data_IF_316895850288
#
_entry.id   IF_316895850288
#
_cell.length_a   1.000
_cell.length_b   1.000
_cell.length_c   1.000
_cell.angle_alpha   90.00
_cell.angle_beta   90.00
_cell.angle_gamma   90.00
#
_symmetry.space_group_name_H-M   'P 1'
#
loop_
_entity.id
_entity.type
_entity.pdbx_description
1 polymer ?
#
# COMPACT_ATOMS: atom_id res chain seq x y z
N UNK A 1 -13.82 20.91 -0.64
CA UNK A 1 -14.37 20.32 -2.38
C UNK A 1 -12.81 20.91 -3.12
N UNK A 2 -12.50 21.93 -3.09
CA UNK A 2 -11.30 22.18 -3.47
C UNK A 2 -10.15 21.17 -3.50
N UNK A 3 -10.01 21.15 -2.09
CA UNK A 3 -8.80 20.59 -1.30
C UNK A 3 -8.89 18.55 -1.61
N UNK A 4 -9.94 18.53 -2.04
CA UNK A 4 -10.35 16.92 -2.05
C UNK A 4 -9.91 15.90 -3.72
N UNK A 5 -10.03 17.05 -4.38
CA UNK A 5 -10.27 16.89 -6.21
C UNK A 5 -8.71 16.05 -6.01
N UNK A 6 -7.41 16.91 -5.76
CA UNK A 6 -6.38 16.04 -5.89
C UNK A 6 -6.30 14.88 -5.37
N UNK A 7 -6.72 14.80 -4.26
CA UNK A 7 -6.50 13.41 -4.02
C UNK A 7 -7.34 12.22 -4.56
N UNK A 8 -8.70 12.30 -4.45
CA UNK A 8 -9.70 11.90 -5.76
C UNK A 8 -8.55 11.57 -6.81
N UNK A 9 -7.89 12.44 -7.73
CA UNK A 9 -7.63 12.27 -9.04
C UNK A 9 -5.65 11.63 -8.77
N UNK A 10 -5.18 11.63 -7.85
CA UNK A 10 -4.27 10.99 -7.91
C UNK A 10 -4.22 9.29 -7.05
N UNK A 11 -5.64 9.56 -6.59
CA UNK A 11 -5.76 7.44 -5.88
C UNK A 11 -5.96 7.00 -7.06
N UNK A 12 -6.91 7.50 -8.01
CA UNK A 12 -7.57 6.97 -9.43
C UNK A 12 -6.36 6.72 -9.95
N UNK A 13 -5.43 7.36 -10.31
CA UNK A 13 -4.31 7.51 -11.16
C UNK A 13 -3.35 6.45 -10.41
N UNK A 14 -3.14 6.67 -9.22
CA UNK A 14 -2.38 5.57 -8.48
C UNK A 14 -3.17 4.19 -8.68
N UNK A 15 -4.01 3.87 -8.60
CA UNK A 15 -4.94 2.66 -9.07
C UNK A 15 -4.73 1.76 -10.36
N UNK A 16 -4.79 3.07 -11.03
CA UNK A 16 -4.83 2.86 -12.57
C UNK A 16 -3.16 2.14 -12.67
N UNK A 17 -2.02 2.58 -12.00
CA UNK A 17 -0.73 1.88 -12.26
C UNK A 17 -0.72 0.49 -10.97
N UNK A 18 -1.11 0.67 -10.36
CA UNK A 18 -1.12 -0.79 -9.57
C UNK A 18 -1.72 -1.73 -10.27
N UNK A 19 -2.66 -1.65 -10.73
CA UNK A 19 -3.33 -2.72 -11.90
C UNK A 19 -2.29 -2.60 -13.16
N UNK A 20 -1.90 -1.58 -13.67
CA UNK A 20 -1.19 -2.11 -14.47
C UNK A 20 0.13 -2.54 -14.60
N UNK A 21 0.91 -2.43 -13.29
CA UNK A 21 1.80 -3.27 -12.56
C UNK A 21 1.22 -4.77 -12.51
N UNK A 22 0.12 -5.12 -11.87
CA UNK A 22 -0.33 -6.36 -11.49
C UNK A 22 -0.27 -7.00 -12.79
N UNK A 23 -1.15 -6.76 -13.74
CA UNK A 23 -1.46 -6.86 -15.23
C UNK A 23 0.06 -7.02 -16.20
N UNK A 24 0.78 -6.89 -15.92
CA UNK A 24 1.95 -6.98 -16.62
C UNK A 24 2.82 -7.79 -17.14
N UNK A 25 2.78 -8.36 -18.20
CA UNK A 25 3.54 -9.63 -18.84
C UNK A 25 5.01 -9.78 -18.66
N UNK A 26 5.48 -8.26 -18.30
CA UNK A 26 6.90 -8.72 -17.99
C UNK A 26 7.33 -8.83 -16.80
N UNK A 27 8.85 -9.31 -17.03
CA UNK A 27 9.51 -10.59 -15.85
C UNK A 27 9.75 -9.40 -15.30
N UNK A 28 10.15 -8.20 -15.35
CA UNK A 28 10.88 -7.50 -14.59
C UNK A 28 9.80 -6.52 -13.40
N UNK A 29 8.49 -6.69 -13.74
CA UNK A 29 7.38 -6.81 -12.96
C UNK A 29 6.96 -7.63 -11.85
N UNK A 30 7.59 -8.61 -11.75
CA UNK A 30 7.32 -9.83 -10.60
C UNK A 30 8.54 -10.05 -9.48
N UNK A 31 9.53 -8.78 -9.44
CA UNK A 31 10.31 -8.65 -8.88
C UNK A 31 9.25 -8.53 -6.86
N UNK A 32 10.24 -8.84 -6.22
CA UNK A 32 9.81 -8.98 -4.59
C UNK A 32 9.27 -7.28 -4.32
N UNK A 33 10.32 -6.51 -5.03
CA UNK A 33 9.81 -5.24 -4.47
C UNK A 33 8.55 -4.66 -5.48
N UNK A 34 8.15 -4.91 -6.57
CA UNK A 34 7.25 -4.58 -7.05
C UNK A 34 5.68 -5.53 -6.67
N UNK A 35 6.25 -6.44 -6.25
CA UNK A 35 5.08 -7.38 -4.81
C UNK A 35 4.85 -6.12 -3.72
N UNK A 36 5.79 -6.27 -3.23
CA UNK A 36 5.31 -5.62 -1.92
C UNK A 36 5.01 -3.75 -1.95
N UNK A 37 5.36 -3.54 -3.22
CA UNK A 37 5.09 -2.00 -3.65
C UNK A 37 3.35 -1.93 -4.10
N UNK A 38 2.95 -3.21 -4.78
CA UNK A 38 1.43 -3.03 -5.34
C UNK A 38 0.82 -3.51 -3.92
N UNK A 39 1.00 -4.27 -2.90
CA UNK A 39 1.06 -4.90 -1.80
C UNK A 39 0.52 -3.45 -0.69
N UNK A 40 1.32 -2.96 -0.26
CA UNK A 40 1.63 -1.03 0.34
C UNK A 40 0.65 -0.41 -0.13
N UNK A 41 0.67 -0.09 -1.57
CA UNK A 41 -0.50 0.51 -2.43
C UNK A 41 -1.44 0.55 -2.04
N UNK A 42 -2.10 -0.72 -2.15
CA UNK A 42 -3.45 -1.45 -1.88
C UNK A 42 -3.53 -0.63 -0.70
N UNK A 43 -2.80 -1.00 0.56
CA UNK A 43 -3.49 -0.57 1.84
C UNK A 43 -3.43 0.70 2.02
N UNK A 44 -2.80 1.47 1.24
CA UNK A 44 -2.76 2.81 1.57
C UNK A 44 -4.15 3.30 0.41
N UNK A 45 -4.61 2.89 -0.65
CA UNK A 45 -5.87 2.98 -1.33
C UNK A 45 -7.27 2.97 -0.33
N UNK A 46 -6.67 1.64 0.25
CA UNK A 46 -8.33 0.87 0.95
C UNK A 46 -8.46 1.90 2.69
N UNK A 47 -7.10 3.06 2.61
CA UNK A 47 -7.25 3.97 3.52
C UNK A 47 -7.82 5.08 3.33
N UNK A 48 -7.69 5.95 2.43
CA UNK A 48 -8.11 7.05 1.80
C UNK A 48 -9.69 6.54 0.88
N UNK A 49 -10.21 5.40 0.57
CA UNK A 49 -10.99 5.07 0.24
C UNK A 49 -12.22 5.25 1.71
N UNK A 50 -11.35 4.44 3.00
CA UNK A 50 -12.03 4.61 3.60
C UNK A 50 -12.04 6.13 4.67
N UNK A 51 -11.72 6.84 4.50
CA UNK A 51 -11.46 8.24 4.77
C UNK A 51 -12.22 9.07 4.34
N UNK A 52 -12.57 8.77 2.77
CA UNK A 52 -13.55 9.58 2.16
C UNK A 52 -15.17 8.93 2.57
N UNK A 53 -15.31 7.56 2.82
CA UNK A 53 -16.75 7.43 3.19
C UNK A 53 -16.94 7.96 4.49
N UNK A 54 -15.86 8.43 5.46
CA UNK A 54 -16.04 8.68 7.19
C UNK A 54 -16.27 10.15 6.30
N UNK A 55 -15.88 10.86 5.89
CA UNK A 55 -16.00 12.30 5.58
C UNK A 55 -17.04 12.87 4.80
N UNK A 56 -17.60 11.85 4.11
CA UNK A 56 -18.88 12.35 3.25
C UNK A 56 -20.32 11.25 3.40
N UNK A 57 -20.29 10.11 3.96
CA UNK A 57 -21.29 9.90 4.46
C UNK A 57 -21.90 10.57 6.32
N UNK A 58 -23.21 11.03 5.71
CA UNK A 58 -23.62 11.13 7.43
C UNK A 58 -24.70 10.03 7.48
N UNK A 59 -23.98 9.72 9.00
CA UNK A 59 -24.17 8.15 9.46
C UNK A 59 -25.14 8.65 10.58
N UNK A 60 -26.33 8.17 10.19
CA UNK A 60 -27.30 7.78 11.36
C UNK A 60 -26.80 7.36 12.84
N UNK A 61 -27.71 7.31 13.85
CA UNK A 61 -27.24 6.46 15.06
C UNK A 61 -27.53 4.71 15.29
N UNK A 62 -28.28 4.23 14.27
CA UNK A 62 -28.18 2.96 13.82
C UNK A 62 -27.21 2.55 12.77
N UNK A 63 -26.54 3.52 12.62
CA UNK A 63 -25.19 2.98 11.32
C UNK A 63 -23.95 3.46 11.70
N UNK A 64 -23.64 3.67 13.36
CA UNK A 64 -22.67 3.93 14.17
C UNK A 64 -21.51 2.91 14.44
N UNK A 65 -22.17 1.64 13.76
CA UNK A 65 -21.01 0.11 13.51
C UNK A 65 -20.17 0.30 12.18
N UNK A 66 -21.20 1.14 11.20
CA UNK A 66 -20.46 1.76 9.92
C UNK A 66 -19.28 2.23 9.96
N UNK A 67 -19.34 3.71 10.59
CA UNK A 67 -18.73 4.33 10.79
C UNK A 67 -17.35 3.88 11.65
N UNK A 68 -17.57 3.81 12.84
CA UNK A 68 -16.73 2.71 13.56
C UNK A 68 -15.64 1.61 12.30
N UNK A 69 -16.13 0.78 11.48
CA UNK A 69 -15.86 -0.45 10.86
C UNK A 69 -14.60 0.68 9.98
N UNK A 70 -15.47 1.56 8.91
CA UNK A 70 -14.60 2.40 8.41
C UNK A 70 -13.66 2.93 8.80
N UNK A 71 -13.48 3.73 10.09
CA UNK A 71 -12.41 3.96 11.28
C UNK A 71 -11.39 3.15 11.26
N UNK A 72 -11.57 1.79 11.65
CA UNK A 72 -10.33 0.88 11.85
C UNK A 72 -9.75 0.58 10.90
N UNK A 73 -10.98 0.47 9.65
CA UNK A 73 -10.30 0.04 8.37
C UNK A 73 -9.77 1.00 7.53
N UNK A 74 -9.57 2.27 8.18
CA UNK A 74 -8.96 3.31 7.54
C UNK A 74 -7.54 3.00 8.30
N UNK A 75 -7.35 3.24 9.48
CA UNK A 75 -6.49 3.28 10.55
C UNK A 75 -4.94 2.18 10.16
N UNK A 76 -6.03 0.59 9.72
CA UNK A 76 -4.99 -0.12 9.98
C UNK A 76 -4.44 -0.31 8.45
N UNK A 77 -5.36 0.58 7.23
CA UNK A 77 -4.76 0.51 5.52
C UNK A 77 -3.84 1.81 6.25
N UNK A 78 -3.63 2.88 6.97
CA UNK A 78 -2.70 3.16 7.27
C UNK A 78 -1.53 2.86 8.13
N UNK A 79 -1.30 2.73 8.96
CA UNK A 79 -0.44 1.25 9.34
C UNK A 79 0.04 0.74 8.34
N UNK A 80 -0.68 -0.14 7.86
CA UNK A 80 -0.37 -1.44 6.77
C UNK A 80 0.57 -0.42 5.48
N UNK A 81 0.23 0.58 5.25
CA UNK A 81 1.08 1.43 4.18
C UNK A 81 2.04 1.88 4.68
N UNK A 82 2.36 2.25 5.99
CA UNK A 82 3.71 2.85 6.78
C UNK A 82 4.75 1.63 6.91
N UNK A 83 3.79 0.77 7.29
CA UNK A 83 5.16 -0.47 7.52
C UNK A 83 5.40 -0.93 6.44
N UNK A 84 4.35 -0.79 5.29
CA UNK A 84 5.14 -1.75 3.81
C UNK A 84 6.02 -0.64 3.48
N UNK A 85 5.69 0.49 3.68
CA UNK A 85 6.85 1.50 3.20
C UNK A 85 8.58 1.13 3.80
N UNK A 86 8.15 1.29 4.77
CA UNK A 86 9.26 0.95 5.84
C UNK A 86 10.19 -0.46 5.30
N UNK A 87 9.20 -1.30 5.18
CA UNK A 87 9.10 -2.92 4.42
C UNK A 87 10.15 -2.49 2.96
N UNK A 88 10.06 -1.84 2.43
CA UNK A 88 10.75 -1.32 0.56
C UNK A 88 11.86 -0.52 0.77
N UNK A 89 11.81 0.03 1.92
CA UNK A 89 13.18 1.02 2.24
C UNK A 89 14.51 -0.21 2.79
N UNK A 90 13.90 -0.57 3.75
CA UNK A 90 15.51 -1.66 3.91
C UNK A 90 14.98 -3.01 2.74
N UNK A 91 14.43 -3.17 2.44
CA UNK A 91 14.39 -3.84 1.01
C UNK A 91 15.21 -3.36 0.23
N UNK A 92 15.23 -2.22 -0.08
CA UNK A 92 16.20 -1.01 -1.25
C UNK A 92 17.38 -1.31 -0.68
N UNK A 93 17.67 -0.78 0.58
CA UNK A 93 18.69 -0.85 1.04
C UNK A 93 20.15 -2.40 1.27
N UNK A 94 18.89 -3.32 1.08
CA UNK A 94 19.75 -4.16 1.72
C UNK A 94 20.53 -4.53 0.01
N UNK A 95 19.39 -4.38 -1.33
CA UNK A 95 20.11 -4.42 -2.60
C UNK A 95 21.04 -3.83 -2.55
N UNK A 96 20.87 -2.39 -2.48
CA UNK A 96 21.98 -1.49 -2.61
C UNK A 96 23.24 -1.80 -1.81
N UNK A 97 23.45 -2.72 -0.93
CA UNK A 97 24.38 -2.91 0.44
C UNK A 97 25.15 -4.41 -0.48
N UNK A 98 24.14 -5.07 -1.18
CA UNK A 98 24.94 -6.08 -1.80
C UNK A 98 25.84 -6.15 -2.91
N UNK A 99 26.78 -6.53 -2.79
CA UNK A 99 27.91 -6.84 -4.34
C UNK A 99 27.68 -6.87 -5.54
N UNK A 100 26.33 -7.50 -5.83
CA UNK A 100 25.81 -8.63 -6.52
C UNK A 100 24.27 -7.86 -7.20
N UNK A 101 23.96 -6.66 -6.28
CA UNK A 101 22.52 -5.90 -6.41
C UNK A 101 21.51 -7.18 -7.18
N UNK A 102 21.88 -8.34 -6.54
CA UNK A 102 20.61 -8.89 -7.44
C UNK A 102 19.40 -9.00 -6.44
N UNK A 103 18.29 -8.39 -6.89
CA UNK A 103 16.91 -8.62 -6.48
C UNK A 103 16.03 -9.33 -6.02
N UNK A 104 16.77 -10.84 -6.75
CA UNK A 104 15.95 -12.08 -6.36
C UNK A 104 15.95 -13.20 -4.84
N UNK A 105 16.69 -12.46 -3.97
CA UNK A 105 16.55 -12.72 -2.74
C UNK A 105 15.16 -12.75 -2.28
N UNK A 106 14.61 -13.60 -2.04
CA UNK A 106 13.25 -13.64 -1.19
C UNK A 106 13.52 -13.13 0.39
N UNK A 107 12.70 -12.19 0.39
CA UNK A 107 12.47 -11.56 1.90
C UNK A 107 12.53 -12.39 3.26
N UNK A 108 12.16 -13.85 3.03
CA UNK A 108 11.61 -15.14 3.68
C UNK A 108 13.18 -15.41 4.10
N UNK A 109 14.00 -15.23 3.15
CA UNK A 109 15.62 -16.06 3.60
C UNK A 109 16.29 -15.20 4.23
N UNK A 110 16.53 -13.52 4.55
CA UNK A 110 17.25 -12.83 5.40
C UNK A 110 16.52 -12.81 6.56
N UNK A 111 14.76 -12.76 7.07
CA UNK A 111 14.48 -13.35 8.24
C UNK A 111 15.26 -14.61 9.36
N UNK A 112 15.69 -15.36 8.38
CA UNK A 112 16.34 -16.48 9.20
C UNK A 112 17.99 -16.74 8.94
N UNK A 113 18.48 -15.40 8.49
CA UNK A 113 19.79 -15.33 8.33
C UNK A 113 20.31 -13.89 9.86
N UNK A 114 19.13 -13.59 10.20
CA UNK A 114 19.27 -12.49 11.23
C UNK A 114 19.14 -13.26 12.74
N UNK A 115 18.88 -14.60 12.92
CA UNK A 115 18.50 -15.40 14.07
C UNK A 115 19.46 -16.83 13.82
#
# INVERSE_FOLDING_TARGET
FLEEVPDLMLSTLYLYMLVRIKFSSDQNFKTPFFTLFVSTGLCGLISVVSHICIAKFTYNEHMLWAFQLAWIINYMGAIGSTIGKLLIVVHRFEVLRSVELKENVSFFTYFFLLY
#
